data_IF_289974274362
#
_entry.id   IF_289974274362
#
_cell.length_a   1.000
_cell.length_b   1.000
_cell.length_c   1.000
_cell.angle_alpha   90.00
_cell.angle_beta   90.00
_cell.angle_gamma   90.00
#
_symmetry.space_group_name_H-M   'P 1'
#
loop_
_entity.id
_entity.type
_entity.pdbx_description
1 polymer ?
#
# COMPACT_ATOMS: atom_id res chain seq x y z
N UNK A 1 26.75 -12.44 8.50
CA UNK A 1 25.08 -12.00 9.32
C UNK A 1 24.98 -10.67 7.87
N UNK A 2 23.82 -11.22 7.58
CA UNK A 2 23.35 -10.04 6.88
C UNK A 2 21.81 -9.45 7.97
N UNK A 3 23.00 -8.17 7.86
CA UNK A 3 22.21 -6.72 8.43
C UNK A 3 20.89 -6.84 7.95
N UNK A 4 19.76 -6.98 7.99
CA UNK A 4 18.11 -6.55 7.48
C UNK A 4 18.41 -5.33 8.00
N UNK A 5 17.87 -4.23 7.15
CA UNK A 5 17.97 -2.75 6.60
C UNK A 5 16.21 -2.95 7.43
N UNK A 6 15.89 -2.56 8.39
CA UNK A 6 14.49 -2.65 9.15
C UNK A 6 13.09 -1.78 8.18
N UNK A 7 12.08 -2.32 7.68
CA UNK A 7 11.21 -2.36 6.96
C UNK A 7 10.96 -1.04 7.27
N UNK A 8 11.18 0.37 6.45
CA UNK A 8 10.32 1.59 6.19
C UNK A 8 8.75 1.38 7.30
N UNK A 9 8.30 2.05 8.42
CA UNK A 9 6.77 2.07 8.57
C UNK A 9 6.19 3.00 7.34
N UNK A 10 6.55 3.73 6.95
CA UNK A 10 5.74 4.40 6.02
C UNK A 10 5.12 3.05 5.03
N UNK A 11 5.85 1.93 4.86
CA UNK A 11 5.34 0.97 3.72
C UNK A 11 4.45 -0.04 4.20
N UNK A 12 4.48 0.08 5.49
CA UNK A 12 3.52 -0.79 6.54
C UNK A 12 2.64 -0.14 7.37
N UNK A 13 2.61 1.02 7.11
CA UNK A 13 1.09 2.11 7.56
C UNK A 13 -0.23 1.70 7.09
N UNK A 14 -0.82 1.82 8.15
CA UNK A 14 -2.23 1.10 7.70
C UNK A 14 -2.74 1.96 6.40
N UNK A 15 -2.89 1.92 5.59
CA UNK A 15 -3.72 2.47 4.42
C UNK A 15 -4.88 2.97 4.78
N UNK A 16 -5.41 4.51 4.60
CA UNK A 16 -6.77 4.49 4.94
C UNK A 16 -7.83 4.20 4.44
N UNK A 17 -8.97 3.53 4.47
CA UNK A 17 -10.20 3.35 3.46
C UNK A 17 -11.23 3.93 3.93
N UNK A 18 -12.14 4.57 2.54
CA UNK A 18 -13.20 5.12 2.76
C UNK A 18 -14.36 4.31 3.78
N UNK A 19 -14.79 4.77 4.47
CA UNK A 19 -15.99 3.70 4.97
C UNK A 19 -17.46 4.10 4.09
N UNK A 20 -18.01 2.92 3.89
CA UNK A 20 -19.31 2.47 2.53
C UNK A 20 -19.72 3.45 3.57
N UNK A 21 -21.02 4.14 2.30
CA UNK A 21 -22.24 5.19 2.93
C UNK A 21 -23.31 4.19 3.32
N UNK A 22 -23.97 4.95 4.38
CA UNK A 22 -25.10 4.70 4.42
C UNK A 22 -26.32 5.50 4.81
N UNK A 23 -27.53 5.21 4.03
CA UNK A 23 -27.70 4.16 2.89
C UNK A 23 -26.18 4.81 1.61
N UNK A 24 -26.23 3.35 1.24
CA UNK A 24 -25.89 3.51 -0.76
C UNK A 24 -26.62 3.89 -1.31
N UNK A 25 -26.56 4.66 -2.39
CA UNK A 25 -26.66 5.16 -3.20
C UNK A 25 -26.71 5.47 -4.66
N UNK A 26 -26.84 5.70 -5.97
CA UNK A 26 -26.33 5.98 -7.41
C UNK A 26 -25.64 6.80 -6.96
N UNK A 27 -26.11 8.16 -6.33
CA UNK A 27 -25.00 9.51 -6.35
C UNK A 27 -23.70 9.39 -5.56
N UNK A 28 -24.10 8.39 -4.44
CA UNK A 28 -22.64 7.92 -3.20
C UNK A 28 -21.75 7.17 -3.86
N UNK A 29 -22.35 6.44 -4.85
CA UNK A 29 -21.70 5.43 -5.50
C UNK A 29 -20.10 5.65 -6.19
N UNK A 30 -20.35 6.55 -6.79
CA UNK A 30 -19.03 7.20 -7.96
C UNK A 30 -18.07 7.87 -7.10
N UNK A 31 -18.21 9.24 -6.15
CA UNK A 31 -17.37 9.58 -5.30
C UNK A 31 -16.80 8.57 -4.57
N UNK A 32 -17.29 7.53 -3.52
CA UNK A 32 -16.67 6.49 -3.16
C UNK A 32 -16.22 5.32 -3.56
N UNK A 33 -16.64 5.31 -4.60
CA UNK A 33 -15.38 4.28 -5.27
C UNK A 33 -14.29 4.63 -5.66
N UNK A 34 -13.92 5.97 -5.95
CA UNK A 34 -13.09 6.54 -6.76
C UNK A 34 -12.07 6.59 -5.35
N UNK A 35 -12.86 7.19 -4.15
CA UNK A 35 -11.58 7.15 -2.81
C UNK A 35 -11.07 6.18 -2.44
N UNK A 36 -11.94 4.67 -2.90
CA UNK A 36 -11.85 3.85 -2.89
C UNK A 36 -10.54 2.99 -3.68
N UNK A 37 -10.47 3.31 -5.02
CA UNK A 37 -9.37 3.27 -5.79
C UNK A 37 -8.37 4.15 -5.42
N UNK A 38 -8.20 5.38 -4.94
CA UNK A 38 -6.58 5.86 -4.17
C UNK A 38 -6.19 5.20 -3.36
N UNK A 39 -7.34 4.65 -2.47
CA UNK A 39 -6.70 3.62 -1.09
C UNK A 39 -5.80 2.43 -1.91
N UNK A 40 -6.46 2.00 -2.62
CA UNK A 40 -5.85 0.34 -3.58
C UNK A 40 -4.78 0.78 -4.09
N UNK A 41 -4.16 2.14 -4.71
CA UNK A 41 -3.56 3.21 -5.42
C UNK A 41 -2.39 2.99 -4.40
N UNK A 42 -2.37 3.60 -3.32
CA UNK A 42 -1.53 3.78 -2.62
C UNK A 42 -1.24 2.05 -1.84
N UNK A 43 -1.81 1.41 -1.35
CA UNK A 43 -1.74 0.29 -0.70
C UNK A 43 -0.76 -0.69 -1.94
N UNK A 44 -0.95 -0.29 -3.10
CA UNK A 44 -0.30 -1.07 -4.13
C UNK A 44 1.44 -0.50 -4.66
N UNK A 45 1.30 0.54 -3.98
CA UNK A 45 2.83 1.49 -4.31
C UNK A 45 3.31 1.03 -3.13
N UNK A 46 2.84 0.61 -1.76
CA UNK A 46 3.30 0.61 -0.85
C UNK A 46 3.82 -1.26 -0.62
N UNK A 47 3.10 -1.60 -1.56
CA UNK A 47 3.65 -3.18 -2.12
C UNK A 47 4.96 -3.12 -2.44
N UNK A 48 4.72 -2.65 -3.59
CA UNK A 48 6.08 -2.36 -4.61
C UNK A 48 7.22 -1.94 -4.17
N UNK A 49 7.02 -0.44 -2.71
CA UNK A 49 8.39 -0.34 -2.22
C UNK A 49 8.93 -1.54 -1.31
N UNK A 50 7.95 -1.92 -0.97
CA UNK A 50 8.10 -3.48 -0.07
C UNK A 50 9.02 -4.50 -0.89
N UNK A 51 8.64 -5.04 -1.91
CA UNK A 51 8.88 -5.57 -2.87
C UNK A 51 10.42 -5.27 -3.74
N UNK A 52 10.35 -3.76 -3.69
CA UNK A 52 11.94 -3.06 -4.45
C UNK A 52 12.99 -3.28 -2.99
N UNK A 53 12.63 -3.25 -2.08
CA UNK A 53 13.74 -3.28 -0.94
C UNK A 53 13.93 -4.83 -0.95
N UNK A 54 13.11 -5.90 -1.01
CA UNK A 54 13.85 -7.22 -0.94
C UNK A 54 14.36 -7.21 -2.46
N UNK A 55 14.27 -7.08 -3.34
CA UNK A 55 15.13 -7.21 -4.32
C UNK A 55 15.95 -6.48 -4.17
N UNK A 56 16.76 -5.35 -3.70
CA UNK A 56 17.32 -4.50 -2.89
C UNK A 56 18.65 -5.70 -2.26
N UNK A 57 17.70 -6.49 -1.37
CA UNK A 57 18.23 -7.14 -0.10
C UNK A 57 19.13 -8.33 -0.59
N UNK A 58 18.24 -9.04 -1.50
CA UNK A 58 18.88 -10.10 -2.54
C UNK A 58 19.94 -9.93 -3.42
N UNK A 59 20.01 -8.85 -4.24
CA UNK A 59 21.22 -8.30 -4.86
C UNK A 59 22.39 -8.05 -4.56
N UNK A 60 22.37 -7.34 -2.81
CA UNK A 60 23.34 -7.40 -1.75
C UNK A 60 23.87 -8.35 -1.11
N UNK A 61 23.18 -9.68 -0.82
CA UNK A 61 23.11 -11.08 -0.28
C UNK A 61 23.81 -12.16 -1.48
N UNK A 62 23.93 -11.64 -2.50
CA UNK A 62 24.49 -12.58 -3.84
C UNK A 62 25.70 -11.84 -4.40
N UNK A 63 26.58 -11.13 -3.85
CA UNK A 63 28.12 -10.79 -3.66
C UNK A 63 28.21 -11.58 -2.77
#
# INVERSE_FOLDING_TARGET
>A
MIIQEPLPESLTAKTETPAPPKPMTYGSLAPWSDALLDALDTCNADKAGIRELELRRIARGTK
#
